data_IF_749275152200
#
_entry.id   IF_749275152200
#
_cell.length_a   1.000
_cell.length_b   1.000
_cell.length_c   1.000
_cell.angle_alpha   90.00
_cell.angle_beta   90.00
_cell.angle_gamma   90.00
#
_symmetry.space_group_name_H-M   'P 1'
#
loop_
_entity.id
_entity.type
_entity.pdbx_description
1 polymer ?
#
# COMPACT_ATOMS: atom_id res chain seq x y z
N UNK A 1 16.66 -5.54 4.43
CA UNK A 1 16.37 -7.47 4.18
C UNK A 1 14.84 -7.54 4.43
N UNK A 2 14.06 -6.28 3.88
CA UNK A 2 12.70 -6.85 3.96
C UNK A 2 11.98 -6.64 2.00
N UNK A 3 12.47 -5.41 1.20
CA UNK A 3 11.83 -5.25 -0.29
C UNK A 3 10.79 -6.67 -0.42
N UNK A 4 11.34 -7.99 -0.39
CA UNK A 4 10.96 -8.75 -1.12
C UNK A 4 9.76 -9.36 -1.04
N UNK A 5 9.33 -9.59 0.63
CA UNK A 5 8.28 -9.56 0.81
C UNK A 5 6.95 -8.73 1.10
N UNK A 6 7.01 -7.38 1.20
CA UNK A 6 6.69 -6.59 1.33
C UNK A 6 6.04 -6.01 -0.13
N UNK A 7 6.93 -6.02 -0.99
CA UNK A 7 6.58 -6.50 -2.80
C UNK A 7 5.60 -6.92 -3.40
N UNK A 8 5.51 -8.06 -2.65
CA UNK A 8 4.01 -9.61 -2.70
C UNK A 8 3.03 -8.95 -2.11
N UNK A 9 3.18 -8.44 -0.84
CA UNK A 9 1.80 -8.30 -0.27
C UNK A 9 0.80 -7.05 -0.72
N UNK A 10 1.95 -5.97 -1.30
CA UNK A 10 1.56 -4.99 -1.70
C UNK A 10 0.89 -4.95 -3.30
N UNK A 11 1.47 -6.07 -3.82
CA UNK A 11 0.76 -6.96 -5.08
C UNK A 11 0.03 -7.35 -5.22
N UNK A 12 -0.22 -8.03 -4.11
CA UNK A 12 -1.68 -8.84 -3.19
C UNK A 12 -2.74 -7.77 -2.92
N UNK A 13 -2.37 -7.15 -2.29
CA UNK A 13 -3.40 -6.00 -1.83
C UNK A 13 -4.02 -5.74 -3.17
N UNK A 14 -3.27 -5.25 -4.09
CA UNK A 14 -3.36 -4.13 -5.12
C UNK A 14 -4.09 -5.20 -5.86
N UNK A 15 -4.02 -6.36 -6.11
CA UNK A 15 -4.76 -6.66 -6.76
C UNK A 15 -6.10 -7.51 -6.29
N UNK A 16 -6.58 -7.81 -4.78
CA UNK A 16 -7.46 -7.88 -4.18
C UNK A 16 -8.75 -6.72 -4.07
N UNK A 17 -7.60 -5.74 -4.08
CA UNK A 17 -8.41 -4.41 -4.37
C UNK A 17 -9.08 -3.80 -5.55
N UNK A 18 -8.62 -4.60 -6.46
CA UNK A 18 -8.72 -4.71 -8.10
C UNK A 18 -8.02 -3.27 -8.86
N UNK A 19 -6.88 -2.89 -8.19
CA UNK A 19 -6.31 -1.95 -8.91
C UNK A 19 -5.29 -2.77 -10.72
N UNK A 20 -5.28 -2.37 -11.49
CA UNK A 20 -4.75 -2.55 -12.04
C UNK A 20 -3.36 -2.48 -12.44
N UNK A 21 -2.57 -3.90 -13.20
CA UNK A 21 -1.47 -3.88 -13.29
C UNK A 21 -0.46 -2.48 -13.53
N UNK A 22 -1.24 -1.54 -14.39
CA UNK A 22 -0.46 -0.45 -14.91
C UNK A 22 -0.52 0.83 -13.85
N UNK A 23 -1.46 0.40 -12.84
CA UNK A 23 -1.53 1.91 -11.52
C UNK A 23 -0.75 1.13 -10.19
N UNK A 24 -0.23 -0.08 -10.46
CA UNK A 24 0.18 -0.89 -9.33
C UNK A 24 1.60 -0.12 -8.90
N UNK A 25 2.49 0.19 -9.90
CA UNK A 25 3.79 1.22 -9.76
C UNK A 25 3.13 2.38 -9.21
N UNK A 26 2.57 3.48 -9.09
CA UNK A 26 1.49 4.41 -8.50
C UNK A 26 0.99 4.22 -7.36
N UNK A 27 0.89 3.10 -6.95
CA UNK A 27 0.22 2.50 -5.40
C UNK A 27 1.33 2.55 -5.11
N UNK A 28 2.70 1.99 -5.30
CA UNK A 28 3.58 2.02 -4.49
C UNK A 28 4.08 2.93 -3.96
N UNK A 29 4.27 4.08 -4.75
CA UNK A 29 4.48 5.53 -4.67
C UNK A 29 3.29 6.24 -3.82
N UNK A 30 2.28 5.82 -3.96
CA UNK A 30 1.49 6.56 -2.77
C UNK A 30 1.78 5.58 -1.82
N UNK A 31 1.81 4.83 -1.18
CA UNK A 31 2.35 4.08 -0.05
C UNK A 31 3.80 4.96 0.37
N UNK A 32 4.70 4.81 -0.43
CA UNK A 32 5.87 5.76 0.23
C UNK A 32 5.46 6.84 0.49
N UNK A 33 4.81 7.83 -0.10
CA UNK A 33 4.15 9.23 -0.16
C UNK A 33 3.52 9.09 1.56
N UNK A 34 2.93 8.10 1.92
CA UNK A 34 1.45 8.35 2.95
C UNK A 34 2.92 8.53 4.29
N UNK A 35 3.74 6.99 3.98
CA UNK A 35 5.01 7.03 4.79
C UNK A 35 6.03 8.31 5.14
N UNK A 36 6.02 9.02 3.88
CA UNK A 36 6.92 10.90 4.04
C UNK A 36 5.74 11.26 4.67
N UNK A 37 5.04 11.57 5.25
CA UNK A 37 3.65 12.33 5.69
C UNK A 37 2.91 12.12 6.86
N UNK A 38 3.93 10.81 7.56
CA UNK A 38 3.63 10.81 8.94
C UNK A 38 2.53 10.01 8.54
N UNK A 39 2.54 9.60 7.46
CA UNK A 39 0.76 8.68 7.46
C UNK A 39 0.85 7.10 7.28
N UNK A 40 2.02 6.59 7.58
CA UNK A 40 2.89 5.38 7.34
C UNK A 40 1.84 4.19 8.58
N UNK A 41 1.77 3.01 8.09
CA UNK A 41 1.47 2.11 8.79
C UNK A 41 1.65 1.60 9.97
N UNK A 42 1.24 0.55 11.14
CA UNK A 42 1.67 0.23 12.15
C UNK A 42 2.57 -1.44 12.33
N UNK A 43 2.62 -1.72 11.12
CA UNK A 43 3.47 -3.10 11.22
C UNK A 43 4.32 -2.93 12.21
N UNK A 44 5.65 -1.96 11.79
CA UNK A 44 6.86 -1.97 12.61
C UNK A 44 7.03 -0.11 13.13
N UNK A 45 7.90 -0.25 13.52
CA UNK A 45 9.00 1.63 13.87
C UNK A 45 9.20 2.09 12.44
N UNK A 46 9.33 1.24 10.85
CA UNK A 46 9.60 2.14 9.92
C UNK A 46 8.23 2.38 9.35
N UNK A 47 7.35 2.55 10.14
CA UNK A 47 5.86 2.77 9.22
C UNK A 47 5.80 1.75 8.45
N UNK A 48 5.65 0.43 8.30
CA UNK A 48 5.24 0.03 7.01
C UNK A 48 3.64 -0.74 7.27
N UNK A 49 2.78 -0.79 6.30
CA UNK A 49 1.60 -1.28 6.32
C UNK A 49 1.36 -2.82 6.75
N UNK A 50 0.57 -3.23 7.60
CA UNK A 50 -0.34 -4.18 7.96
C UNK A 50 -0.83 -4.67 6.41
N UNK A 51 -1.48 -5.94 6.41
CA UNK A 51 -2.25 -6.33 5.57
C UNK A 51 -3.48 -5.44 5.28
N UNK A 52 -3.74 -5.32 6.18
CA UNK A 52 -5.42 -4.76 6.30
C UNK A 52 -5.21 -3.14 6.14
N UNK A 53 -3.97 -2.34 6.42
CA UNK A 53 -4.31 -0.86 6.18
C UNK A 53 -3.69 -0.94 4.97
N UNK A 54 -2.86 -1.86 3.99
CA UNK A 54 -2.45 -2.04 2.30
C UNK A 54 -3.88 -2.00 1.84
N UNK A 55 -5.23 -2.80 2.23
CA UNK A 55 -6.50 -2.90 1.62
C UNK A 55 -6.88 -1.56 1.79
N UNK A 56 -7.02 -0.89 3.15
CA UNK A 56 -7.74 0.10 3.18
C UNK A 56 -6.89 1.35 2.22
N UNK A 57 -5.86 1.49 2.03
CA UNK A 57 -4.98 2.94 1.19
C UNK A 57 -4.97 2.22 0.07
N UNK A 58 -5.56 0.87 -0.86
CA UNK A 58 -5.46 0.77 -2.08
C UNK A 58 -7.05 0.98 -1.99
N UNK A 59 -8.14 0.96 -1.41
CA UNK A 59 -9.77 1.35 -1.52
C UNK A 59 -9.45 3.02 -1.35
N UNK A 60 -9.12 3.97 -0.81
CA UNK A 60 -8.29 5.40 -0.92
C UNK A 60 -7.83 5.96 -2.31
N UNK A 61 -7.08 4.64 -2.89
CA UNK A 61 -6.19 5.26 -3.70
C UNK A 61 -7.01 5.15 -5.32
N UNK A 62 -7.60 4.01 -5.16
CA UNK A 62 -9.19 3.56 -6.05
C UNK A 62 -10.06 4.83 -5.98
N UNK A 63 -9.82 6.06 -4.79
CA UNK A 63 -11.07 6.64 -4.88
C UNK A 63 -12.69 6.29 -4.36
N UNK A 64 -12.28 4.89 -3.53
CA UNK A 64 -13.66 4.69 -3.20
C UNK A 64 -13.91 4.54 -1.91
N UNK A 65 -13.57 5.34 -1.21
CA UNK A 65 -13.52 6.36 0.25
C UNK A 65 -13.89 7.76 0.82
N UNK A 66 -14.80 7.74 -0.60
CA UNK A 66 -15.35 8.95 -0.13
C UNK A 66 -16.73 9.26 0.52
#
# INVERSE_FOLDING_TARGET
>A
MGKKQDLKEVDRAARESGIPPARRRDFGRYLERCKRQGNGGTKNDRGDFVYEELLKKAREFLGEGV
#
